data_IF_021834461259
#
_entry.id   IF_021834461259
#
_cell.length_a   1.000
_cell.length_b   1.000
_cell.length_c   1.000
_cell.angle_alpha   90.00
_cell.angle_beta   90.00
_cell.angle_gamma   90.00
#
_symmetry.space_group_name_H-M   'P 1'
#
loop_
_entity.id
_entity.type
_entity.pdbx_description
1 polymer ?
#
# COMPACT_ATOMS: atom_id res chain seq x y z
N UNK A 1 -29.94 9.63 -5.05
CA UNK A 1 -29.73 9.54 -3.06
C UNK A 1 -28.73 8.98 -3.06
N UNK A 2 -28.78 7.60 -3.00
CA UNK A 2 -27.66 7.37 -2.17
C UNK A 2 -26.07 7.25 -3.18
N UNK A 3 -26.35 7.22 -4.46
CA UNK A 3 -24.81 7.60 -4.99
C UNK A 3 -24.54 8.69 -4.84
N UNK A 4 -25.38 9.84 -4.38
CA UNK A 4 -25.25 11.26 -4.13
C UNK A 4 -24.00 11.15 -2.45
N UNK A 5 -24.98 10.85 -1.76
CA UNK A 5 -24.83 10.70 -0.27
C UNK A 5 -22.75 9.67 -0.37
N UNK A 6 -23.11 8.84 -1.28
CA UNK A 6 -21.74 8.13 -1.55
C UNK A 6 -20.39 8.77 -2.16
N UNK A 7 -20.97 9.97 -2.90
CA UNK A 7 -20.13 10.93 -3.47
C UNK A 7 -19.64 11.56 -2.45
N UNK A 8 -20.15 12.27 -1.69
CA UNK A 8 -20.34 13.10 -0.54
C UNK A 8 -19.30 12.61 0.64
N UNK A 9 -19.44 11.52 0.57
CA UNK A 9 -18.56 10.67 1.78
C UNK A 9 -17.02 10.71 1.37
N UNK A 10 -17.14 10.21 -0.11
CA UNK A 10 -15.26 9.99 -0.96
C UNK A 10 -15.09 11.33 -1.03
N UNK A 11 -15.85 12.07 -0.79
CA UNK A 11 -14.69 13.88 -0.92
C UNK A 11 -14.47 14.05 0.23
N UNK A 12 -15.42 13.77 1.19
CA UNK A 12 -14.48 13.84 3.24
C UNK A 12 -13.71 13.07 3.09
N UNK A 13 -13.40 12.22 2.67
CA UNK A 13 -12.61 10.94 2.65
C UNK A 13 -11.29 11.59 1.97
N UNK A 14 -11.40 11.83 1.12
CA UNK A 14 -10.12 12.83 0.06
C UNK A 14 -9.30 14.32 1.11
N UNK A 15 -10.95 14.90 1.46
CA UNK A 15 -10.02 15.78 2.52
C UNK A 15 -9.51 15.77 3.32
N UNK A 16 -9.75 14.35 4.12
CA UNK A 16 -9.31 13.91 5.61
C UNK A 16 -7.50 14.26 5.25
N UNK A 17 -7.13 14.04 6.83
CA UNK A 17 -5.95 14.47 7.12
C UNK A 17 -4.95 13.06 6.64
N UNK A 18 -5.53 12.00 6.52
CA UNK A 18 -4.90 10.63 6.25
C UNK A 18 -4.65 10.25 4.72
N UNK A 19 -5.96 10.96 4.67
CA UNK A 19 -6.22 10.49 2.77
C UNK A 19 -4.38 11.56 2.12
N UNK A 20 -4.57 13.12 2.78
CA UNK A 20 -3.78 13.90 1.84
C UNK A 20 -2.34 13.81 2.33
N UNK A 21 -2.28 13.08 3.88
CA UNK A 21 -0.91 12.49 4.15
C UNK A 21 -0.21 11.36 3.25
N UNK A 22 -0.91 10.37 3.07
CA UNK A 22 -0.91 8.55 2.29
C UNK A 22 -0.67 9.70 0.99
N UNK A 23 -1.20 10.50 0.25
CA UNK A 23 -0.94 11.22 -1.14
C UNK A 23 0.30 11.77 -1.47
N UNK A 24 0.49 12.63 -0.30
CA UNK A 24 1.91 13.06 0.33
C UNK A 24 3.10 12.50 -0.01
N UNK A 25 3.26 10.96 0.80
CA UNK A 25 3.97 10.13 1.33
C UNK A 25 4.62 9.48 0.11
N UNK A 26 3.15 9.16 -0.89
CA UNK A 26 3.66 8.19 -2.55
C UNK A 26 4.34 9.61 -3.13
N UNK A 27 4.26 10.97 -3.15
CA UNK A 27 4.57 12.00 -3.77
C UNK A 27 5.85 11.87 -3.30
N UNK A 28 6.53 11.87 -2.25
CA UNK A 28 8.03 11.87 -1.67
C UNK A 28 8.69 10.44 -2.10
N UNK A 29 7.93 9.44 -2.26
CA UNK A 29 8.49 8.42 -2.54
C UNK A 29 9.14 8.47 -4.23
N UNK A 30 8.10 8.41 -5.11
CA UNK A 30 8.10 8.79 -6.33
C UNK A 30 9.46 10.01 -6.48
N UNK A 31 9.94 11.12 -5.53
CA UNK A 31 11.02 12.12 -5.49
C UNK A 31 12.41 11.05 -4.90
N UNK A 32 12.23 9.80 -4.64
CA UNK A 32 13.56 9.45 -3.72
C UNK A 32 13.55 8.53 -4.83
N UNK A 33 14.65 8.52 -5.41
CA UNK A 33 15.36 7.84 -6.20
C UNK A 33 15.36 6.20 -5.49
N UNK A 34 16.12 6.00 -4.46
CA UNK A 34 16.24 4.92 -4.01
C UNK A 34 14.83 4.37 -3.34
N UNK A 35 14.06 4.44 -2.96
CA UNK A 35 13.15 4.56 -2.90
C UNK A 35 11.76 3.83 -3.38
N UNK A 36 12.48 4.79 -5.23
CA UNK A 36 11.40 4.19 -6.52
C UNK A 36 12.31 2.80 -6.76
N UNK A 37 13.58 2.80 -6.44
CA UNK A 37 13.52 1.80 -7.33
C UNK A 37 13.83 0.31 -6.72
N UNK A 38 13.98 0.45 -5.26
CA UNK A 38 13.81 -0.77 -4.28
C UNK A 38 11.90 -0.82 -4.26
N UNK A 39 11.21 0.32 -4.53
CA UNK A 39 9.34 -0.23 -4.80
C UNK A 39 9.18 -1.60 -6.38
N UNK A 40 10.09 -1.08 -7.26
CA UNK A 40 9.95 -1.15 -8.56
C UNK A 40 10.91 -2.27 -8.47
N UNK A 41 11.91 -2.79 -8.00
CA UNK A 41 12.46 -4.20 -7.94
C UNK A 41 11.37 -5.35 -6.78
N UNK A 42 10.73 -4.65 -5.78
CA UNK A 42 9.46 -5.30 -5.08
C UNK A 42 8.33 -5.95 -6.10
N UNK A 43 8.23 -4.63 -6.96
CA UNK A 43 7.13 -4.98 -7.93
C UNK A 43 7.40 -6.91 -9.11
N UNK A 44 8.69 -6.49 -9.34
CA UNK A 44 9.61 -7.25 -10.41
C UNK A 44 9.56 -8.93 -9.80
N UNK A 45 9.92 -8.46 -8.56
CA UNK A 45 9.77 -9.67 -7.55
C UNK A 45 8.43 -10.60 -7.44
N UNK A 46 7.67 -10.06 -6.80
CA UNK A 46 6.11 -10.20 -6.82
C UNK A 46 5.62 -10.79 -8.36
N UNK A 47 5.65 -10.01 -9.15
CA UNK A 47 5.65 -10.47 -10.80
C UNK A 47 6.27 -12.37 -10.66
N UNK A 48 7.31 -12.40 -10.43
CA UNK A 48 8.18 -13.80 -10.97
C UNK A 48 7.52 -14.64 -9.85
N UNK A 49 7.14 -14.55 -8.39
CA UNK A 49 6.51 -15.37 -7.21
C UNK A 49 4.99 -15.91 -7.46
N UNK A 50 4.28 -15.03 -8.31
CA UNK A 50 3.43 -15.01 -9.15
C UNK A 50 3.53 -15.88 -10.19
N UNK A 51 4.17 -16.08 -11.31
CA UNK A 51 4.51 -16.48 -12.39
C UNK A 51 4.53 -18.04 -11.73
N UNK A 52 5.87 -18.15 -10.96
CA UNK A 52 6.16 -19.70 -10.62
C UNK A 52 5.28 -20.28 -10.11
N UNK A 53 4.07 -19.85 -8.82
CA UNK A 53 3.01 -20.20 -8.67
C UNK A 53 1.29 -20.54 -9.45
N UNK A 54 1.62 -19.20 -10.61
CA UNK A 54 0.80 -19.79 -11.50
C UNK A 54 0.98 -21.12 -12.58
N UNK A 55 2.47 -21.38 -12.60
CA UNK A 55 2.89 -22.48 -13.36
C UNK A 55 2.86 -23.75 -12.78
N UNK A 56 2.34 -23.76 -11.06
CA UNK A 56 2.70 -24.82 -10.64
C UNK A 56 3.87 -25.05 -9.54
N UNK A 57 4.91 -24.35 -10.40
CA UNK A 57 6.20 -24.43 -9.84
C UNK A 57 6.82 -23.56 -8.33
N UNK A 58 7.52 -24.37 -7.79
CA UNK A 58 7.80 -23.88 -6.47
C UNK A 58 8.77 -22.84 -6.33
N UNK A 59 8.35 -21.69 -5.23
CA UNK A 59 9.17 -20.61 -5.43
C UNK A 59 10.70 -21.43 -4.79
N UNK A 60 11.73 -20.52 -5.68
CA UNK A 60 13.17 -21.21 -5.46
C UNK A 60 14.13 -20.41 -3.75
N UNK A 61 14.82 -20.95 -3.70
CA UNK A 61 15.54 -20.48 -2.63
C UNK A 61 16.04 -18.70 -2.64
N UNK A 62 16.63 -18.65 -4.00
CA UNK A 62 17.22 -17.66 -5.01
C UNK A 62 16.10 -16.35 -4.57
N UNK A 63 14.63 -16.72 -4.98
CA UNK A 63 13.59 -15.67 -4.63
C UNK A 63 13.58 -15.21 -3.35
N UNK A 64 13.31 -16.44 -2.49
CA UNK A 64 13.17 -15.84 -1.00
C UNK A 64 14.05 -14.85 -0.43
N UNK A 65 15.91 -15.44 -0.83
CA UNK A 65 16.86 -14.55 -0.34
C UNK A 65 16.51 -13.26 -0.86
N UNK A 66 16.49 -12.92 -2.39
CA UNK A 66 16.57 -11.41 -2.80
C UNK A 66 15.03 -11.15 -2.46
N UNK A 67 13.74 -12.17 -1.89
CA UNK A 67 12.99 -11.01 -1.16
C UNK A 67 13.07 -10.77 0.16
N UNK A 68 13.92 -11.69 0.87
CA UNK A 68 14.49 -11.01 2.37
C UNK A 68 15.26 -9.63 2.67
N UNK A 69 16.45 -9.71 1.09
CA UNK A 69 17.23 -8.82 0.87
C UNK A 69 16.46 -7.17 0.45
N UNK A 70 15.90 -7.13 -0.03
CA UNK A 70 14.91 -6.59 -0.22
C UNK A 70 14.05 -5.81 0.83
N UNK A 71 13.31 -6.50 1.73
CA UNK A 71 12.46 -6.30 3.00
C UNK A 71 13.37 -5.07 3.43
N UNK A 72 14.62 -6.17 4.05
CA UNK A 72 15.29 -5.47 4.99
C UNK A 72 16.37 -3.95 3.99
N UNK A 73 15.98 -3.74 2.91
CA UNK A 73 16.57 -2.51 2.60
C UNK A 73 15.31 -1.55 2.19
N UNK A 74 14.13 -2.18 2.64
CA UNK A 74 13.10 -1.07 2.47
C UNK A 74 12.86 -0.84 3.73
N UNK A 75 12.59 -1.62 5.17
CA UNK A 75 12.67 -0.94 6.18
C UNK A 75 13.99 -0.19 6.91
N UNK A 76 15.06 0.02 6.01
CA UNK A 76 15.93 0.89 6.56
C UNK A 76 15.38 2.26 5.62
N UNK A 77 14.50 2.05 4.75
CA UNK A 77 14.64 3.33 4.02
C UNK A 77 13.52 4.40 4.78
N UNK A 78 13.43 5.40 5.29
CA UNK A 78 12.72 6.07 5.83
C UNK A 78 11.50 6.97 4.71
N UNK A 79 11.76 6.75 3.92
CA UNK A 79 10.41 7.36 2.72
C UNK A 79 9.82 6.31 2.73
N UNK A 80 10.11 5.20 2.53
CA UNK A 80 8.76 3.82 2.44
C UNK A 80 8.63 3.83 3.39
N UNK A 81 9.57 4.24 4.81
CA UNK A 81 8.81 3.72 6.07
C UNK A 81 7.24 4.26 6.23
N UNK A 82 7.57 5.80 5.98
CA UNK A 82 6.54 6.72 5.93
C UNK A 82 5.51 6.71 5.48
N UNK A 83 5.63 5.77 3.82
CA UNK A 83 4.76 5.87 3.17
C UNK A 83 3.83 4.61 3.81
N UNK A 84 4.36 3.56 4.51
CA UNK A 84 3.68 2.37 5.07
C UNK A 84 3.10 3.10 6.14
N UNK A 85 3.23 3.66 7.18
CA UNK A 85 2.74 4.41 8.22
C UNK A 85 1.68 5.33 7.81
N UNK A 86 2.09 5.93 6.55
CA UNK A 86 0.75 6.51 6.30
C UNK A 86 -0.62 6.05 5.49
N UNK A 87 -0.50 4.83 5.18
CA UNK A 87 -0.89 4.12 4.69
C UNK A 87 -2.08 3.14 5.46
N UNK A 88 -1.20 2.65 6.75
CA UNK A 88 -1.85 1.99 7.48
C UNK A 88 -3.04 2.98 8.30
N UNK A 89 -2.51 4.21 8.57
CA UNK A 89 -3.14 5.69 8.70
C UNK A 89 -4.53 5.67 8.28
N UNK A 90 -4.44 5.65 6.78
CA UNK A 90 -5.35 5.53 5.76
C UNK A 90 -6.51 4.44 5.94
N UNK A 91 -5.77 3.19 5.71
CA UNK A 91 -6.80 1.73 6.28
C UNK A 91 -7.18 1.93 7.26
N UNK A 92 -6.80 1.82 8.28
CA UNK A 92 -7.75 2.05 9.74
C UNK A 92 -8.77 3.47 9.74
N UNK A 93 -8.28 4.50 8.65
CA UNK A 93 -9.57 5.09 8.72
C UNK A 93 -10.78 4.45 8.05
N UNK A 94 -10.17 3.77 6.69
CA UNK A 94 -11.60 3.45 5.37
C UNK A 94 -11.90 1.91 6.64
N UNK A 95 -11.34 1.23 7.46
CA UNK A 95 -12.03 0.41 8.56
C UNK A 95 -13.46 1.19 9.49
N UNK A 96 -12.59 2.38 10.00
CA UNK A 96 -13.65 2.99 10.93
C UNK A 96 -15.05 3.28 9.92
N UNK A 97 -14.73 3.87 9.32
CA UNK A 97 -16.17 4.18 7.98
C UNK A 97 -17.13 2.76 7.49
N UNK A 98 -15.87 1.66 7.25
CA UNK A 98 -16.78 0.80 6.88
C UNK A 98 -17.31 -0.25 7.97
N UNK A 99 -16.70 -0.15 9.79
CA UNK A 99 -18.00 -0.48 10.24
C UNK A 99 -18.85 0.41 10.63
N UNK A 100 -18.60 1.34 10.63
CA UNK A 100 -20.10 2.50 11.01
C UNK A 100 -20.99 2.50 9.71
N UNK A 101 -20.44 1.68 8.41
CA UNK A 101 -21.80 1.81 7.32
C UNK A 101 -22.61 -0.02 7.62
N UNK A 102 -21.26 -0.82 8.22
CA UNK A 102 -21.86 -2.50 8.38
C UNK A 102 -23.03 -1.92 9.82
N UNK A 103 -22.89 -1.18 10.69
CA UNK A 103 -23.53 -1.21 11.99
C UNK A 103 -24.84 -0.72 11.54
N UNK A 104 -25.08 0.92 10.20
CA UNK A 104 -25.88 1.11 10.34
C UNK A 104 -27.05 0.39 9.36
N UNK A 105 -26.23 -0.71 8.84
CA UNK A 105 -27.20 -1.95 7.95
C UNK A 105 -27.40 -3.01 8.75
N UNK A 106 -27.38 -3.34 9.35
CA UNK A 106 -27.28 -4.60 10.51
C UNK A 106 -29.17 -3.89 11.47
#
# INVERSE_FOLDING_TARGET
MIKQKAAELAAAIKDSEEFKGLQSARARVQLDPKAFDLLSKLQVLQGEIIGLQQQGQPITQAVVEQLRDLENQMQLNLTLKNMVEAQQKFDNLMEEVNAVLAEGLS
#
